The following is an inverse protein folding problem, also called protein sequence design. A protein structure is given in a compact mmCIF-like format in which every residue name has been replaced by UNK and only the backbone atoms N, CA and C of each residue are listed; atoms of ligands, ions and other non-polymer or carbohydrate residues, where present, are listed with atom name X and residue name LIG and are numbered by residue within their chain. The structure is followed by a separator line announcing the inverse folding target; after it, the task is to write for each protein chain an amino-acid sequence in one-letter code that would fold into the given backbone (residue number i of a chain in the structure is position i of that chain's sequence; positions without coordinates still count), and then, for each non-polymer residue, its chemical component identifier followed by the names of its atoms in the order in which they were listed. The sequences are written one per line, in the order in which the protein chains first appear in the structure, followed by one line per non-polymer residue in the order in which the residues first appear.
data_IF_669207066582
#
_entry.id   IF_669207066582
#
_cell.length_a   1.000
_cell.length_b   1.000
_cell.length_c   1.000
_cell.angle_alpha   90.00
_cell.angle_beta   90.00
_cell.angle_gamma   90.00
#
_symmetry.space_group_name_H-M   'P 1'
#
loop_
_entity.id
_entity.type
_entity.pdbx_description
1 polymer ?
#
# COMPACT_ATOMS: atom_id res chain seq x y z
N UNK A 1 -18.63 3.68 -16.12
CA UNK A 1 -18.85 2.30 -15.96
C UNK A 1 -17.37 2.89 -14.89
N UNK A 2 -17.19 2.80 -13.25
CA UNK A 2 -16.35 2.28 -12.94
C UNK A 2 -16.31 2.83 -10.91
N UNK A 3 -17.37 3.74 -10.90
CA UNK A 3 -17.20 4.32 -9.70
C UNK A 3 -18.21 3.20 -8.80
N UNK A 4 -18.82 2.38 -9.26
CA UNK A 4 -19.84 1.88 -8.63
C UNK A 4 -19.38 0.71 -7.94
N UNK A 5 -18.68 -0.16 -8.84
CA UNK A 5 -17.81 -1.02 -8.57
C UNK A 5 -17.09 -1.14 -7.58
N UNK A 6 -16.15 -0.01 -6.95
CA UNK A 6 -15.49 -0.05 -6.00
C UNK A 6 -16.21 0.61 -4.39
N UNK A 7 -17.04 1.04 -5.08
CA UNK A 7 -18.25 1.34 -3.76
C UNK A 7 -19.17 -0.06 -3.50
N UNK A 8 -19.35 -0.54 -4.20
CA UNK A 8 -20.26 -1.69 -3.78
C UNK A 8 -19.17 -2.71 -3.76
N UNK A 9 -17.99 -2.95 -3.48
CA UNK A 9 -16.89 -4.02 -3.28
C UNK A 9 -16.81 -3.99 -1.43
N UNK A 10 -16.62 -2.41 -1.47
CA UNK A 10 -16.54 -1.73 0.21
C UNK A 10 -18.07 -2.61 0.89
N UNK A 11 -19.22 -2.29 0.51
CA UNK A 11 -20.48 -1.83 1.07
C UNK A 11 -21.03 -4.07 0.96
N UNK A 12 -21.02 -4.55 0.03
CA UNK A 12 -21.28 -5.71 0.40
C UNK A 12 -20.39 -6.63 1.13
N UNK A 13 -18.91 -5.81 1.72
CA UNK A 13 -18.61 -6.81 3.16
C UNK A 13 -18.75 -6.00 4.21
N UNK A 14 -18.59 -4.58 4.28
CA UNK A 14 -19.25 -3.45 5.43
C UNK A 14 -21.03 -4.11 5.73
N UNK A 15 -20.97 -4.87 7.38
CA UNK A 15 -21.90 -5.27 8.10
C UNK A 15 -22.90 -4.09 8.22
N UNK A 16 -22.33 -2.89 8.03
CA UNK A 16 -23.25 -1.82 8.43
C UNK A 16 -24.52 -1.58 7.58
N UNK A 17 -24.11 -1.94 5.88
CA UNK A 17 -25.08 -1.33 4.99
C UNK A 17 -25.07 -2.74 3.96
N UNK A 18 -25.36 -3.82 4.71
CA UNK A 18 -25.60 -5.06 3.64
C UNK A 18 -27.11 -5.39 4.26
N UNK A 19 -27.80 -4.67 4.75
CA UNK A 19 -29.31 -5.10 4.89
C UNK A 19 -29.81 -4.09 4.46
N UNK A 20 -31.64 -4.42 3.94
CA UNK A 20 -32.36 -3.85 3.45
C UNK A 20 -33.13 -2.95 4.07
N UNK A 21 -33.69 -2.03 3.32
CA UNK A 21 -34.03 -0.19 4.51
C UNK A 21 -35.46 -0.83 5.31
N UNK A 22 -35.50 -2.31 5.43
CA UNK A 22 -36.79 -2.23 6.10
C UNK A 22 -36.67 -2.52 7.86
N UNK A 23 -35.29 -2.81 8.00
CA UNK A 23 -34.82 -3.13 9.11
C UNK A 23 -34.28 -2.47 9.95
N UNK A 24 -34.15 -0.94 9.78
CA UNK A 24 -33.56 0.01 10.59
C UNK A 24 -34.04 0.39 11.74
N UNK A 25 -35.04 -0.56 12.56
CA UNK A 25 -35.76 -0.33 13.61
C UNK A 25 -34.58 -1.40 14.53
N UNK A 26 -33.75 -2.12 13.95
CA UNK A 26 -33.09 -2.91 14.70
C UNK A 26 -31.35 -3.09 14.25
N UNK A 27 -31.43 -1.76 13.42
CA UNK A 27 -29.78 -1.64 13.48
C UNK A 27 -29.08 -1.13 14.67
N UNK A 28 -28.26 -2.48 14.82
CA UNK A 28 -27.51 -2.14 15.96
C UNK A 28 -25.97 -1.51 15.51
N UNK A 29 -26.38 0.27 15.97
CA UNK A 29 -25.51 0.92 16.01
C UNK A 29 -23.86 0.46 15.79
N UNK A 30 -22.64 0.54 15.25
CA UNK A 30 -21.64 0.52 15.22
C UNK A 30 -20.62 0.75 15.90
N UNK A 31 -20.25 0.00 17.29
CA UNK A 31 -19.59 0.98 18.63
C UNK A 31 -18.56 1.80 18.35
N UNK A 32 -17.89 2.25 19.45
CA UNK A 32 -16.89 2.67 19.38
C UNK A 32 -15.55 1.52 18.64
N UNK A 33 -15.27 0.20 19.52
CA UNK A 33 -14.63 -0.20 19.10
C UNK A 33 -14.73 -1.05 17.55
N UNK A 34 -16.02 -1.08 17.29
CA UNK A 34 -16.23 -1.47 15.51
C UNK A 34 -15.56 -0.63 14.69
N UNK A 35 -16.06 1.19 14.91
CA UNK A 35 -15.86 1.86 14.03
C UNK A 35 -14.11 1.93 14.27
N UNK A 36 -13.45 1.69 15.44
CA UNK A 36 -12.03 1.85 16.13
C UNK A 36 -11.27 0.28 15.23
N UNK A 37 -11.93 -0.52 14.90
CA UNK A 37 -11.65 -1.79 14.41
C UNK A 37 -11.40 -1.65 12.67
N UNK A 38 -12.33 -0.86 12.42
CA UNK A 38 -12.70 -0.60 10.65
C UNK A 38 -11.57 0.46 10.23
N UNK A 39 -11.21 1.26 11.42
CA UNK A 39 -10.33 3.04 10.85
C UNK A 39 -9.04 2.50 11.53
N UNK A 40 -8.64 1.56 12.92
CA UNK A 40 -7.19 1.15 12.68
C UNK A 40 -6.73 0.01 12.33
N UNK A 41 -7.39 -0.68 12.29
CA UNK A 41 -6.97 -1.84 11.19
C UNK A 41 -6.64 -1.87 9.67
N UNK A 42 -6.49 -0.59 8.85
CA UNK A 42 -5.99 -0.66 7.35
C UNK A 42 -4.80 -0.43 7.67
N UNK A 43 -4.20 -1.47 6.83
CA UNK A 43 -2.53 -2.05 7.01
C UNK A 43 -2.16 -1.03 5.94
N UNK A 44 -1.48 0.33 6.32
CA UNK A 44 -1.39 0.84 5.32
C UNK A 44 0.45 1.00 5.34
N UNK A 45 0.99 0.99 4.13
CA UNK A 45 2.22 0.51 3.53
C UNK A 45 2.74 1.88 3.35
N UNK A 46 3.56 1.83 3.83
CA UNK A 46 4.78 3.23 3.31
C UNK A 46 6.01 2.45 2.55
N UNK A 47 6.42 3.29 1.67
CA UNK A 47 7.59 3.21 0.90
C UNK A 47 8.08 4.68 0.60
N UNK A 48 9.90 4.44 1.23
CA UNK A 48 11.01 5.39 0.87
C UNK A 48 11.81 5.13 0.17
N UNK A 49 12.78 5.86 -0.71
CA UNK A 49 13.76 5.44 -1.06
C UNK A 49 15.04 5.92 -0.78
N UNK A 50 16.09 5.73 -0.63
CA UNK A 50 17.40 6.42 0.06
C UNK A 50 18.75 5.53 -0.58
N UNK A 51 19.16 6.87 -1.38
CA UNK A 51 20.54 6.47 -1.69
C UNK A 51 21.91 6.81 -0.57
N UNK A 52 22.17 5.50 0.00
CA UNK A 52 23.64 5.44 0.49
C UNK A 52 24.91 5.73 0.45
N UNK A 53 25.71 6.28 0.50
CA UNK A 53 26.94 6.89 -0.02
C UNK A 53 27.94 6.30 0.98
N UNK A 54 28.90 4.81 0.79
CA UNK A 54 29.87 4.38 1.36
C UNK A 54 31.08 4.21 1.49
N UNK A 55 31.83 5.10 2.21
CA UNK A 55 33.24 5.37 1.81
C UNK A 55 34.61 4.24 2.57
N UNK A 56 34.82 3.42 1.10
CA UNK A 56 35.70 2.46 1.95
C UNK A 56 36.69 2.79 1.48
N UNK A 57 37.81 2.27 1.84
CA UNK A 57 39.82 2.05 2.02
C UNK A 57 39.90 1.84 0.00
N UNK A 58 39.02 1.21 -0.54
CA UNK A 58 39.28 1.30 -1.88
C UNK A 58 38.57 1.95 -3.04
N UNK A 59 37.59 3.01 -1.87
CA UNK A 59 36.71 3.74 -3.08
C UNK A 59 35.15 4.48 -2.84
N UNK A 60 34.02 4.76 -3.23
CA UNK A 60 33.00 5.17 -3.06
C UNK A 60 32.46 3.57 -3.37
N UNK A 61 30.99 3.22 -2.25
CA UNK A 61 29.99 2.35 -2.74
C UNK A 61 29.19 3.11 -2.63
N UNK A 62 28.18 2.90 -3.95
CA UNK A 62 26.90 3.40 -4.14
C UNK A 62 25.52 2.64 -3.82
N UNK A 63 24.76 2.54 -2.75
CA UNK A 63 23.51 1.34 -2.16
C UNK A 63 21.95 2.01 -2.87
N UNK A 64 21.52 1.64 -2.90
CA UNK A 64 20.02 2.51 -3.04
C UNK A 64 18.98 1.42 -2.47
N UNK A 65 18.31 2.17 -1.51
CA UNK A 65 17.37 0.63 -0.49
C UNK A 65 16.07 1.60 -0.71
N UNK A 66 15.63 0.70 -1.31
CA UNK A 66 13.63 1.46 -0.37
C UNK A 66 13.12 0.47 0.71
N UNK A 67 12.80 1.28 1.82
CA UNK A 67 12.35 0.91 2.54
C UNK A 67 10.55 0.85 2.76
N UNK A 68 10.24 -0.38 3.19
CA UNK A 68 8.58 -0.39 3.72
C UNK A 68 8.27 -0.76 5.38
N UNK A 69 7.51 0.52 5.36
CA UNK A 69 7.01 1.00 6.96
C UNK A 69 5.77 0.87 7.11
N UNK A 70 5.26 0.49 8.00
CA UNK A 70 3.80 0.17 8.12
C UNK A 70 3.07 1.38 8.93
N UNK A 71 1.91 2.12 8.81
CA UNK A 71 1.73 2.94 9.46
C UNK A 71 -0.22 2.66 9.83
N UNK A 72 -0.70 3.38 11.52
CA UNK A 72 0.46 4.48 12.36
C UNK A 72 1.66 3.26 12.77
N UNK A 73 2.44 4.53 13.29
CA UNK A 73 3.77 4.15 13.79
C UNK A 73 4.89 3.97 13.01
N UNK A 74 5.43 3.73 11.75
CA UNK A 74 6.00 4.31 11.10
C UNK A 74 7.53 2.76 11.24
N UNK A 75 6.27 1.42 11.47
CA UNK A 75 6.92 0.16 11.56
C UNK A 75 7.58 -0.46 10.65
N UNK A 76 9.24 -0.97 10.90
CA UNK A 76 10.01 -1.22 9.71
C UNK A 76 9.63 -2.62 9.66
N UNK A 77 8.70 -2.94 8.04
CA UNK A 77 8.86 -3.96 7.30
C UNK A 77 9.57 -4.46 7.18
N UNK A 78 10.53 -4.09 6.71
CA UNK A 78 12.03 -4.58 5.33
C UNK A 78 12.13 -3.35 4.77
N UNK A 79 13.31 -3.81 4.00
CA UNK A 79 13.69 -3.41 2.86
C UNK A 79 14.31 -4.02 1.69
N UNK A 80 14.40 -3.38 0.56
CA UNK A 80 14.70 -3.96 -0.90
C UNK A 80 15.73 -3.35 -1.18
N UNK A 81 16.57 -3.70 -1.83
CA UNK A 81 18.01 -3.45 -2.85
C UNK A 81 17.51 -3.41 -4.00
N UNK A 82 17.76 -1.96 -4.70
CA UNK A 82 17.41 -2.49 -6.24
C UNK A 82 19.11 -1.70 -7.39
N UNK A 83 19.16 -2.60 -8.18
CA UNK A 83 20.32 -2.32 -9.30
C UNK A 83 19.98 -1.40 -10.09
N UNK A 84 19.03 -1.05 -10.36
CA UNK A 84 18.75 0.38 -11.49
C UNK A 84 17.73 0.96 -10.33
N UNK A 85 17.68 2.44 -10.16
CA UNK A 85 16.76 3.87 -9.90
C UNK A 85 16.13 3.64 -10.65
N UNK A 86 15.12 3.01 -11.78
CA UNK A 86 14.04 2.91 -12.72
C UNK A 86 13.14 2.59 -12.03
N UNK A 87 11.25 3.82 -12.29
CA UNK A 87 10.68 3.37 -12.00
C UNK A 87 10.22 1.62 -11.98
N UNK A 88 10.54 1.47 -12.93
CA UNK A 88 9.72 -0.21 -13.42
C UNK A 88 10.85 -1.29 -12.93
N UNK A 89 11.95 -1.36 -12.16
CA UNK A 89 12.42 -1.91 -11.37
C UNK A 89 12.22 -1.98 -10.03
N UNK A 90 12.13 -0.38 -9.46
CA UNK A 90 11.47 0.08 -8.47
C UNK A 90 10.19 -0.96 -8.07
N UNK A 91 9.27 -0.96 -8.87
CA UNK A 91 8.21 -1.25 -9.35
C UNK A 91 7.84 -3.02 -8.91
N UNK A 92 8.78 -3.30 -9.62
CA UNK A 92 9.33 -5.02 -9.82
C UNK A 92 9.81 -5.61 -8.15
N UNK A 93 10.49 -4.98 -7.24
CA UNK A 93 11.48 -5.12 -6.30
C UNK A 93 10.13 -5.03 -4.97
N UNK A 94 9.41 -4.12 -5.39
CA UNK A 94 8.68 -3.81 -4.80
C UNK A 94 7.36 -5.14 -4.12
N UNK A 95 6.81 -5.00 -5.66
CA UNK A 95 5.36 -5.90 -6.25
C UNK A 95 6.04 -7.66 -5.59
N UNK A 96 7.08 -8.19 -6.05
CA UNK A 96 8.14 -8.98 -5.54
C UNK A 96 7.58 -9.30 -4.11
N UNK A 97 8.72 -7.88 -3.34
CA UNK A 97 8.49 -8.08 -1.66
C UNK A 97 7.34 -8.16 -1.19
N UNK A 98 6.55 -7.44 -1.70
CA UNK A 98 5.04 -7.65 -0.95
C UNK A 98 4.32 -8.97 -1.61
N UNK A 99 4.36 -9.21 -2.53
CA UNK A 99 3.68 -10.74 -2.61
C UNK A 99 4.51 -11.76 -2.34
N UNK A 100 6.08 -11.86 -2.06
CA UNK A 100 6.59 -13.14 -1.37
C UNK A 100 6.73 -13.02 0.42
N UNK A 101 6.79 -11.43 0.92
CA UNK A 101 7.07 -10.98 1.93
C UNK A 101 6.00 -11.07 3.09
N UNK A 102 5.01 -10.52 2.49
CA UNK A 102 3.65 -10.39 3.26
C UNK A 102 3.07 -12.08 2.95
N UNK A 103 2.53 -12.14 4.20
CA UNK A 103 2.01 -13.78 3.98
C UNK A 103 0.47 -13.94 3.24
N UNK A 104 -0.11 -12.09 2.80
CA UNK A 104 -1.26 -12.16 2.03
C UNK A 104 -1.26 -11.27 0.95
N UNK A 105 0.35 -10.85 1.01
CA UNK A 105 0.55 -10.21 -0.19
C UNK A 105 -0.43 -8.66 -0.57
N UNK A 106 -0.92 -8.36 -1.46
CA UNK A 106 -1.17 -6.92 -1.66
C UNK A 106 -2.86 -7.24 -1.02
N UNK A 107 -3.34 -8.57 -0.94
CA UNK A 107 -4.77 -8.72 -0.30
C UNK A 107 -4.74 -7.86 0.74
N UNK A 108 -4.57 -7.58 1.96
CA UNK A 108 -4.34 -7.18 2.80
C UNK A 108 -3.24 -5.68 3.00
N UNK A 109 -2.83 -5.21 2.14
CA UNK A 109 -2.45 -4.17 1.87
C UNK A 109 -3.81 -3.10 1.18
N UNK A 110 -4.58 -1.93 1.99
CA UNK A 110 -5.43 -1.60 1.46
C UNK A 110 -5.01 0.02 1.50
N UNK A 111 -3.60 0.48 1.69
CA UNK A 111 -3.05 2.09 1.57
C UNK A 111 -1.56 1.49 0.81
N UNK A 112 -1.29 2.14 0.02
CA UNK A 112 0.33 2.34 -0.44
C UNK A 112 0.56 3.51 -0.47
N UNK A 113 1.24 4.28 0.07
CA UNK A 113 1.80 5.24 0.16
C UNK A 113 3.43 6.03 -0.06
N UNK A 114 3.59 6.96 -0.45
CA UNK A 114 5.20 7.05 -0.59
C UNK A 114 5.32 8.74 -1.07
N UNK A 115 6.58 9.54 -1.05
CA UNK A 115 6.84 10.79 -1.47
C UNK A 115 6.10 11.55 -2.29
N UNK A 116 5.90 12.51 -2.80
CA UNK A 116 4.98 13.14 -4.11
C UNK A 116 5.93 13.24 -5.07
N UNK A 117 7.13 12.27 -5.55
CA UNK A 117 8.18 12.38 -6.61
C UNK A 117 7.19 12.20 -7.62
N UNK A 118 7.61 12.65 -9.56
CA UNK A 118 6.94 12.12 -9.81
C UNK A 118 7.66 10.94 -10.55
N UNK A 119 8.86 10.22 -9.94
CA UNK A 119 9.00 9.01 -10.35
C UNK A 119 7.78 7.57 -9.36
N UNK A 120 7.36 8.16 -8.24
CA UNK A 120 6.52 7.63 -7.34
C UNK A 120 5.21 7.69 -7.57
N UNK A 121 4.39 9.32 -8.08
CA UNK A 121 3.11 9.36 -8.00
C UNK A 121 2.86 9.88 -9.34
N UNK A 122 3.70 9.84 -10.45
CA UNK A 122 3.38 9.96 -12.26
C UNK A 122 2.51 10.00 -12.84
N UNK A 123 1.43 9.69 -12.75
CA UNK A 123 0.57 9.24 -13.96
C UNK A 123 0.55 8.32 -14.99
N UNK A 124 1.68 8.89 -15.86
CA UNK A 124 2.13 8.02 -16.92
C UNK A 124 3.85 7.34 -16.10
N UNK A 125 3.33 6.21 -15.62
CA UNK A 125 4.72 5.30 -15.60
C UNK A 125 5.45 5.35 -14.19
N UNK A 126 4.40 6.09 -13.27
CA UNK A 126 4.58 6.27 -11.50
C UNK A 126 4.45 4.64 -10.97
N UNK A 127 5.40 4.69 -9.93
CA UNK A 127 5.71 3.33 -9.48
C UNK A 127 4.18 2.90 -8.80
N UNK A 128 3.35 3.67 -8.01
CA UNK A 128 2.30 3.19 -7.56
C UNK A 128 0.74 3.06 -8.84
N UNK A 129 1.32 3.95 -10.03
CA UNK A 129 0.32 3.82 -11.26
C UNK A 129 0.34 2.41 -11.66
N UNK A 130 1.80 1.96 -11.73
CA UNK A 130 2.34 0.56 -12.21
C UNK A 130 1.59 -0.36 -11.66
N UNK A 131 2.08 -0.82 -10.11
CA UNK A 131 1.18 -1.13 -9.07
C UNK A 131 0.04 -1.29 -9.25
N UNK A 132 -1.18 -0.13 -9.33
CA UNK A 132 -2.35 -0.40 -9.58
C UNK A 132 -2.68 -0.86 -10.93
N UNK A 133 -1.94 -0.96 -11.94
CA UNK A 133 -2.13 -1.67 -13.18
C UNK A 133 -2.10 -3.00 -12.94
N UNK A 134 -0.53 -3.12 -12.80
CA UNK A 134 -0.34 -4.48 -11.97
C UNK A 134 -1.38 -5.84 -10.43
N UNK A 135 -2.01 -5.12 -9.57
CA UNK A 135 -2.85 -5.69 -8.72
C UNK A 135 -4.17 -5.69 -9.53
N UNK A 136 -4.61 -4.85 -10.54
CA UNK A 136 -6.19 -4.89 -11.06
C UNK A 136 -7.01 -3.64 -9.67
N UNK A 137 -6.80 -2.78 -9.03
CA UNK A 137 -7.26 -2.32 -7.83
C UNK A 137 -6.30 -1.29 -7.64
N UNK A 138 -6.84 0.03 -7.27
CA UNK A 138 -6.97 1.08 -6.88
C UNK A 138 -6.03 1.06 -5.73
N UNK A 139 -5.38 1.81 -5.22
CA UNK A 139 -4.22 1.58 -3.74
C UNK A 139 -4.06 3.13 -3.25
#
# INVERSE_FOLDING_TARGET
MLLSKFVFRAINRCPIFNENPKDFDEVKLPTKKDVLHCCLEVQRLYFDGRKYETKTQTGIVREELIFLVVEPNSQYVGHVTQSSGSAYDETTVICEYITSQLKSGFDEVYVLGCDGTNTNTGWKGGILRKLEELTGKPM
#
